data_IF_350943046839
#
_entry.id   IF_350943046839
#
_cell.length_a   1.000
_cell.length_b   1.000
_cell.length_c   1.000
_cell.angle_alpha   90.00
_cell.angle_beta   90.00
_cell.angle_gamma   90.00
#
_symmetry.space_group_name_H-M   'P 1'
#
loop_
_entity.id
_entity.type
_entity.pdbx_description
1 polymer ?
#
# COMPACT_ATOMS: atom_id res chain seq x y z
N UNK A 1 30.31 -5.67 -6.33
CA UNK A 1 30.07 -6.59 -4.93
C UNK A 1 28.66 -6.87 -5.68
N UNK A 2 28.61 -7.78 -5.03
CA UNK A 2 27.35 -8.76 -5.42
C UNK A 2 26.10 -8.39 -4.43
N UNK A 3 24.88 -8.47 -5.05
CA UNK A 3 23.30 -8.20 -4.14
C UNK A 3 23.07 -9.41 -4.30
N UNK A 4 22.01 -9.66 -3.13
CA UNK A 4 21.09 -10.90 -2.91
C UNK A 4 19.58 -10.55 -3.48
N UNK A 5 18.86 -10.98 -4.09
CA UNK A 5 17.54 -10.35 -4.44
C UNK A 5 17.00 -11.59 -4.74
N UNK A 6 15.25 -11.30 -4.75
CA UNK A 6 14.26 -12.14 -5.08
C UNK A 6 13.68 -11.78 -6.43
N UNK A 7 13.33 -12.88 -7.32
CA UNK A 7 13.00 -12.74 -8.52
C UNK A 7 12.15 -13.11 -9.08
N UNK A 8 11.63 -13.45 -10.08
CA UNK A 8 9.99 -14.27 -11.09
C UNK A 8 10.64 -13.97 -12.55
N UNK A 9 10.53 -14.80 -13.09
CA UNK A 9 10.76 -14.90 -14.57
C UNK A 9 9.66 -15.68 -15.20
N UNK A 10 8.38 -15.68 -14.90
CA UNK A 10 7.49 -16.03 -15.85
C UNK A 10 6.27 -15.83 -14.51
N UNK A 11 5.34 -15.62 -15.56
CA UNK A 11 4.09 -15.44 -14.27
C UNK A 11 3.46 -16.63 -13.84
N UNK A 12 2.70 -16.72 -12.49
CA UNK A 12 2.20 -17.95 -11.76
C UNK A 12 2.12 -17.66 -10.31
N UNK A 13 1.81 -18.87 -10.02
CA UNK A 13 1.88 -18.71 -8.08
C UNK A 13 3.08 -18.66 -7.45
N UNK A 14 3.22 -18.30 -6.17
CA UNK A 14 4.44 -17.77 -5.41
C UNK A 14 5.17 -18.98 -4.97
N UNK A 15 4.73 -20.32 -5.21
CA UNK A 15 5.48 -20.93 -5.00
C UNK A 15 6.39 -21.77 -6.00
N UNK A 16 5.56 -21.32 -7.33
CA UNK A 16 6.34 -21.64 -8.66
C UNK A 16 7.11 -21.37 -9.29
N UNK A 17 7.48 -19.79 -8.93
CA UNK A 17 7.74 -18.52 -9.61
C UNK A 17 9.23 -17.65 -9.04
N UNK A 18 9.10 -17.55 -7.64
CA UNK A 18 9.56 -17.06 -6.67
C UNK A 18 11.36 -17.71 -6.81
N UNK A 19 12.50 -17.14 -7.09
CA UNK A 19 13.77 -17.09 -7.40
C UNK A 19 14.95 -16.61 -6.54
N UNK A 20 15.81 -17.48 -5.48
CA UNK A 20 16.53 -16.20 -4.69
C UNK A 20 17.92 -16.85 -5.53
N UNK A 21 18.37 -15.05 -6.25
CA UNK A 21 19.51 -15.17 -7.05
C UNK A 21 20.41 -14.39 -5.92
N UNK A 22 21.91 -14.43 -6.57
CA UNK A 22 22.89 -13.27 -6.11
C UNK A 22 23.34 -12.91 -7.51
N UNK A 23 23.30 -11.16 -7.51
CA UNK A 23 23.88 -10.59 -9.17
C UNK A 23 24.68 -9.80 -8.43
N UNK A 24 25.01 -8.92 -9.31
CA UNK A 24 26.14 -7.97 -9.19
C UNK A 24 25.26 -6.63 -9.15
N UNK A 25 25.77 -5.68 -8.19
CA UNK A 25 25.33 -4.24 -7.50
C UNK A 25 24.71 -3.82 -8.84
N UNK A 26 24.25 -3.15 -8.98
CA UNK A 26 23.91 -1.63 -10.45
C UNK A 26 24.54 -0.77 -10.03
N UNK A 27 24.82 -0.35 -11.43
CA UNK A 27 24.74 1.09 -11.62
C UNK A 27 24.65 2.45 -10.96
N UNK A 28 24.64 2.98 -10.16
CA UNK A 28 24.13 3.73 -9.74
C UNK A 28 23.99 5.01 -10.69
N UNK A 29 23.09 5.35 -10.91
CA UNK A 29 22.51 7.07 -11.32
C UNK A 29 22.16 8.57 -11.20
N UNK A 30 22.62 9.50 -11.80
CA UNK A 30 22.90 10.55 -11.14
C UNK A 30 21.67 10.82 -10.19
N UNK A 31 20.42 10.64 -10.61
CA UNK A 31 19.28 11.11 -9.96
C UNK A 31 18.85 10.05 -8.70
N UNK A 32 19.74 8.58 -8.23
CA UNK A 32 19.44 7.49 -7.71
C UNK A 32 19.91 7.73 -6.24
N UNK A 33 19.29 6.98 -5.77
CA UNK A 33 20.50 7.18 -4.39
C UNK A 33 20.45 5.13 -4.16
N UNK A 34 21.47 4.39 -3.65
CA UNK A 34 22.19 3.29 -3.44
C UNK A 34 21.70 3.02 -1.88
N UNK A 35 20.51 2.11 -1.33
CA UNK A 35 20.19 1.81 -0.44
C UNK A 35 20.55 0.52 -0.13
N UNK A 36 21.19 0.37 1.21
CA UNK A 36 21.09 -1.06 2.33
C UNK A 36 19.65 -0.91 2.82
N UNK A 37 19.18 -2.28 1.83
CA UNK A 37 17.68 -2.70 2.59
C UNK A 37 17.48 -3.33 3.87
N UNK A 38 17.11 -2.65 5.09
CA UNK A 38 16.81 -3.43 6.33
C UNK A 38 15.37 -4.39 6.18
N UNK A 39 14.34 -4.03 5.77
CA UNK A 39 12.96 -4.46 5.87
C UNK A 39 12.14 -3.96 4.67
N UNK A 40 11.11 -5.18 4.15
CA UNK A 40 10.20 -4.67 3.33
C UNK A 40 9.42 -5.45 3.67
N UNK A 41 8.35 -4.07 3.44
CA UNK A 41 6.97 -4.34 3.52
C UNK A 41 6.02 -5.38 2.60
N UNK A 42 5.47 -5.98 2.67
CA UNK A 42 4.66 -6.77 2.00
C UNK A 42 3.14 -6.49 1.60
N UNK A 43 2.47 -6.43 0.23
CA UNK A 43 1.59 -5.90 -0.06
C UNK A 43 0.48 -6.48 -1.01
N UNK A 44 -0.63 -6.47 -0.70
CA UNK A 44 -1.39 -7.27 -2.03
C UNK A 44 -0.99 -7.48 -3.23
N UNK A 45 -0.78 -6.09 -3.74
CA UNK A 45 -0.80 -5.68 -5.15
C UNK A 45 0.57 -6.46 -5.57
N UNK A 46 1.74 -6.57 -5.01
CA UNK A 46 2.89 -7.59 -5.10
C UNK A 46 2.29 -9.01 -5.53
N UNK A 47 1.76 -9.62 -4.97
CA UNK A 47 1.42 -11.18 -5.30
C UNK A 47 0.55 -10.88 -6.84
N UNK A 48 -0.68 -9.73 -6.89
CA UNK A 48 -1.28 -9.84 -7.62
C UNK A 48 -0.65 -9.57 -9.01
N UNK A 49 0.37 -8.85 -9.16
CA UNK A 49 1.39 -8.53 -10.36
C UNK A 49 2.20 -10.10 -10.85
N UNK A 50 3.19 -10.08 -9.44
CA UNK A 50 3.99 -11.45 -10.39
C UNK A 50 2.55 -12.93 -10.60
N UNK A 51 1.64 -12.69 -9.94
CA UNK A 51 0.75 -13.95 -10.33
C UNK A 51 -0.13 -13.63 -12.11
N UNK A 52 0.19 -11.95 -12.45
CA UNK A 52 -0.98 -11.72 -13.85
C UNK A 52 -2.04 -11.61 -13.84
N UNK A 53 -2.75 -10.83 -12.62
CA UNK A 53 -3.95 -11.17 -12.72
C UNK A 53 -4.63 -9.96 -14.01
N UNK A 54 -5.54 -10.98 -13.80
CA UNK A 54 -6.25 -10.14 -15.66
C UNK A 54 -6.16 -8.45 -15.72
N UNK A 55 -6.87 -8.00 -14.37
CA UNK A 55 -7.19 -6.86 -14.35
C UNK A 55 -6.22 -5.59 -14.46
N UNK A 56 -4.97 -6.45 -13.95
CA UNK A 56 -3.75 -5.17 -13.99
C UNK A 56 -2.84 -5.80 -15.14
N UNK A 57 -3.02 -6.60 -16.10
CA UNK A 57 -2.89 -6.73 -17.25
C UNK A 57 -3.49 -5.87 -18.60
N UNK A 58 -4.90 -6.22 -18.04
CA UNK A 58 -5.33 -5.32 -18.78
C UNK A 58 -5.54 -3.53 -18.48
N UNK A 59 -5.27 -3.35 -17.28
CA UNK A 59 -4.81 -1.77 -16.93
C UNK A 59 -3.48 -1.04 -17.31
N UNK A 60 -2.45 -2.57 -17.49
CA UNK A 60 -0.98 -1.90 -17.76
C UNK A 60 -1.45 -2.21 -19.62
N UNK A 61 -2.07 -2.53 -20.25
CA UNK A 61 -2.66 -2.04 -21.72
C UNK A 61 -3.06 -0.82 -21.95
N UNK A 62 -4.06 -0.46 -21.20
CA UNK A 62 -4.12 0.70 -21.30
C UNK A 62 -3.77 2.12 -20.80
N UNK A 63 -2.53 1.61 -19.97
CA UNK A 63 -1.37 2.29 -19.72
C UNK A 63 -0.51 2.75 -21.27
N UNK A 64 -0.08 1.63 -21.29
CA UNK A 64 0.65 1.44 -22.86
C UNK A 64 0.09 2.15 -23.70
N UNK A 65 -1.02 2.19 -24.27
CA UNK A 65 -2.25 3.01 -25.14
C UNK A 65 -1.78 4.38 -25.26
N UNK A 66 -2.01 4.95 -24.10
CA UNK A 66 -1.35 6.58 -23.70
C UNK A 66 0.01 6.95 -23.83
N UNK A 67 0.98 5.99 -24.19
CA UNK A 67 2.53 5.79 -24.43
C UNK A 67 3.08 5.63 -25.73
N UNK A 68 3.05 6.43 -27.24
CA UNK A 68 2.92 5.52 -28.06
C UNK A 68 4.80 5.29 -28.26
N UNK A 69 5.34 5.81 -27.82
CA UNK A 69 6.78 5.81 -27.57
C UNK A 69 6.92 4.41 -26.89
N UNK A 70 6.59 3.89 -26.03
CA UNK A 70 6.50 2.41 -25.16
C UNK A 70 6.36 1.37 -26.36
N UNK A 71 5.10 1.59 -27.40
CA UNK A 71 4.56 0.24 -28.36
C UNK A 71 6.12 -0.26 -28.78
N UNK A 72 7.00 0.25 -29.52
CA UNK A 72 8.20 0.00 -30.21
C UNK A 72 9.44 -0.48 -29.36
N UNK A 73 9.57 -0.46 -27.90
CA UNK A 73 10.08 -1.31 -27.67
C UNK A 73 9.87 -2.63 -27.08
N UNK A 74 11.07 -3.01 -27.57
CA UNK A 74 11.15 -4.68 -27.89
C UNK A 74 10.62 -5.25 -26.86
N UNK A 75 9.57 -6.56 -26.97
CA UNK A 75 9.53 -7.69 -26.00
C UNK A 75 10.48 -7.89 -25.49
N UNK A 76 11.64 -7.57 -25.83
CA UNK A 76 12.58 -7.88 -25.05
C UNK A 76 12.89 -8.05 -23.75
N UNK A 77 12.36 -8.61 -23.20
CA UNK A 77 12.55 -9.25 -21.25
C UNK A 77 11.36 -8.74 -20.76
N UNK A 78 10.70 -8.57 -20.61
CA UNK A 78 9.64 -8.71 -19.47
C UNK A 78 10.26 -9.05 -17.97
N UNK A 79 11.04 -9.58 -18.14
CA UNK A 79 11.64 -10.54 -17.12
C UNK A 79 13.26 -10.93 -17.20
N UNK A 80 14.11 -10.83 -16.31
CA UNK A 80 13.99 -11.00 -14.79
C UNK A 80 12.93 -9.83 -14.29
N UNK A 81 12.42 -9.96 -13.19
CA UNK A 81 11.46 -9.09 -12.12
C UNK A 81 11.73 -9.16 -10.78
N UNK A 82 12.44 -8.18 -10.10
CA UNK A 82 12.23 -7.97 -8.80
C UNK A 82 10.86 -8.63 -7.64
N UNK A 83 10.77 -7.74 -6.85
CA UNK A 83 9.32 -8.36 -5.82
C UNK A 83 9.59 -7.51 -4.82
N UNK A 84 8.46 -7.38 -4.48
CA UNK A 84 8.11 -6.38 -3.33
C UNK A 84 8.14 -4.76 -3.64
N UNK A 85 7.79 -4.07 -3.04
CA UNK A 85 7.61 -2.08 -3.40
C UNK A 85 8.13 -1.69 -2.36
N UNK A 86 7.38 -1.90 -0.99
CA UNK A 86 7.38 -0.56 0.54
C UNK A 86 8.79 -1.78 0.86
N UNK A 87 9.54 -0.12 1.63
CA UNK A 87 10.90 -0.62 2.26
C UNK A 87 11.60 0.33 2.96
N UNK A 88 12.48 -0.25 3.78
CA UNK A 88 13.35 1.01 4.66
C UNK A 88 15.36 0.58 4.98
N UNK A 89 15.68 1.59 5.07
CA UNK A 89 17.35 0.73 5.49
C UNK A 89 17.94 2.34 4.85
N UNK A 90 19.41 2.55 4.89
CA UNK A 90 20.79 3.10 5.27
C UNK A 90 20.60 3.39 3.49
N UNK A 91 21.46 4.89 3.14
CA UNK A 91 21.69 5.59 2.07
C UNK A 91 23.23 4.48 2.27
N UNK A 92 23.55 4.07 1.52
CA UNK A 92 24.79 4.09 1.05
C UNK A 92 25.82 4.85 -0.04
N UNK A 93 25.30 5.19 -0.53
CA UNK A 93 25.71 5.90 -2.03
C UNK A 93 24.39 6.64 -2.88
N UNK A 94 25.36 8.07 -2.88
CA UNK A 94 24.09 8.80 -3.45
C UNK A 94 24.36 9.61 -4.95
N UNK A 95 23.86 9.82 -5.63
CA UNK A 95 24.46 10.57 -6.93
C UNK A 95 24.52 11.65 -7.30
N UNK A 96 25.40 11.98 -8.36
CA UNK A 96 25.62 14.04 -8.12
C UNK A 96 24.52 14.42 -8.31
N UNK A 97 23.64 14.13 -8.69
CA UNK A 97 22.37 15.09 -8.98
C UNK A 97 21.29 14.85 -7.38
N UNK A 98 21.42 14.35 -6.83
CA UNK A 98 20.81 14.06 -5.27
C UNK A 98 21.02 15.15 -4.67
N UNK A 99 20.02 16.06 -4.00
CA UNK A 99 20.79 17.57 -3.21
C UNK A 99 20.32 17.19 -1.70
N UNK A 100 18.49 16.02 -1.88
CA UNK A 100 17.93 16.28 -0.37
C UNK A 100 18.48 15.07 0.47
N UNK A 101 19.43 14.21 0.24
CA UNK A 101 19.97 13.63 1.32
C UNK A 101 21.29 13.05 1.24
N UNK A 102 21.85 12.61 2.10
CA UNK A 102 23.05 12.29 2.29
C UNK A 102 23.37 10.65 2.80
N UNK A 103 23.94 10.36 2.56
CA UNK A 103 25.39 8.70 2.72
C UNK A 103 24.68 8.77 4.41
N UNK A 104 24.37 7.42 4.68
CA UNK A 104 24.16 7.48 6.15
C UNK A 104 22.32 7.51 6.93
N UNK A 105 21.55 8.69 6.07
CA UNK A 105 20.39 8.80 6.36
C UNK A 105 19.92 7.07 6.12
N UNK A 106 19.25 7.38 7.31
CA UNK A 106 17.71 6.11 7.17
C UNK A 106 16.82 7.02 6.81
N UNK A 107 16.15 5.89 6.03
CA UNK A 107 15.06 5.99 5.01
C UNK A 107 14.22 4.92 4.58
N UNK A 108 12.83 5.51 4.63
CA UNK A 108 11.92 4.09 4.01
C UNK A 108 11.31 4.85 3.01
N UNK A 109 10.77 4.33 1.91
CA UNK A 109 9.91 4.64 0.88
C UNK A 109 9.02 2.99 -0.08
N UNK A 110 8.66 3.85 -1.10
CA UNK A 110 7.99 2.72 -2.10
C UNK A 110 8.82 3.32 -3.32
N UNK A 111 8.36 1.76 -4.49
CA UNK A 111 9.07 2.02 -5.78
C UNK A 111 7.67 2.15 -6.38
N UNK A 112 7.36 3.38 -6.83
CA UNK A 112 6.48 4.23 -7.22
C UNK A 112 5.98 3.17 -8.71
N UNK A 113 6.71 3.37 -9.22
CA UNK A 113 6.58 2.19 -10.36
C UNK A 113 6.46 1.00 -10.14
N UNK A 114 5.22 0.46 -9.76
CA UNK A 114 5.12 -1.09 -9.22
C UNK A 114 5.66 -1.95 -10.39
N UNK A 115 6.80 -3.11 -9.41
CA UNK A 115 7.79 -4.15 -10.38
C UNK A 115 6.21 -4.68 -11.41
N UNK A 116 6.44 -4.80 -12.83
CA UNK A 116 5.96 -5.43 -13.20
C UNK A 116 4.31 -4.67 -14.80
N UNK A 117 4.51 -3.34 -13.73
CA UNK A 117 3.81 -2.14 -14.32
C UNK A 117 4.44 -0.84 -14.69
N UNK A 118 5.99 -0.46 -14.60
CA UNK A 118 6.87 0.00 -14.54
C UNK A 118 8.30 -0.09 -14.99
N UNK A 119 8.76 -0.83 -13.82
CA UNK A 119 9.79 -1.14 -13.32
C UNK A 119 10.16 -2.68 -13.71
N UNK A 120 11.28 -3.01 -13.80
CA UNK A 120 12.23 -4.52 -12.90
C UNK A 120 12.67 -4.22 -11.97
N UNK A 121 12.73 -3.25 -10.69
CA UNK A 121 13.11 -3.34 -9.36
C UNK A 121 12.33 -4.25 -8.67
N UNK A 122 12.97 -4.50 -7.33
CA UNK A 122 12.24 -5.15 -6.41
C UNK A 122 12.39 -4.63 -5.49
N UNK A 123 12.20 -4.55 -4.24
CA UNK A 123 12.69 -4.12 -2.79
C UNK A 123 13.01 -5.45 -2.01
N UNK A 124 12.71 -6.58 -2.56
CA UNK A 124 13.41 -8.02 -1.67
C UNK A 124 14.70 -7.89 -2.51
N UNK A 125 15.55 -7.32 -2.01
CA UNK A 125 17.10 -7.07 -2.05
C UNK A 125 17.97 -6.68 -1.07
N UNK A 126 19.20 -6.71 -1.35
CA UNK A 126 19.86 -6.75 -0.12
C UNK A 126 20.37 -5.19 -0.31
N UNK A 127 20.48 -4.82 -1.26
CA UNK A 127 20.87 -3.40 -2.27
C UNK A 127 19.84 -2.51 -3.09
N UNK A 128 19.11 -1.80 -2.95
CA UNK A 128 18.07 -0.80 -3.90
C UNK A 128 18.67 0.43 -4.29
N UNK A 129 18.64 0.83 -6.00
CA UNK A 129 18.75 2.08 -6.26
C UNK A 129 17.41 2.21 -6.70
N UNK A 130 16.82 3.62 -5.96
CA UNK A 130 15.69 4.34 -6.51
C UNK A 130 15.66 5.28 -6.40
N UNK A 131 15.20 6.89 -6.75
CA UNK A 131 15.19 8.19 -6.91
C UNK A 131 14.95 8.38 -5.86
N UNK A 132 15.19 9.67 -5.40
CA UNK A 132 15.12 10.42 -4.21
C UNK A 132 13.95 10.97 -3.99
N UNK A 133 12.53 10.79 -4.95
CA UNK A 133 11.17 11.35 -5.18
C UNK A 133 10.69 9.87 -4.33
N UNK A 134 10.98 8.86 -4.12
CA UNK A 134 10.75 7.72 -4.14
C UNK A 134 10.99 7.10 -2.62
N UNK A 135 11.63 8.05 -1.33
CA UNK A 135 12.44 8.15 -0.70
C UNK A 135 12.20 9.03 0.30
N UNK A 136 11.74 8.94 2.02
CA UNK A 136 11.57 9.73 3.14
C UNK A 136 12.90 9.12 4.15
N UNK A 137 12.98 10.36 4.77
CA UNK A 137 13.74 10.53 6.03
C UNK A 137 12.97 9.52 7.04
N UNK A 138 13.40 8.56 7.58
CA UNK A 138 12.56 7.55 8.51
C UNK A 138 13.01 8.31 9.79
N UNK A 139 11.73 8.68 10.45
CA UNK A 139 11.66 9.29 12.01
C UNK A 139 12.50 8.18 12.76
N UNK A 140 13.33 9.10 13.67
CA UNK A 140 13.94 8.15 14.87
C UNK A 140 12.86 7.21 15.63
N UNK A 141 11.95 7.61 15.80
CA UNK A 141 10.65 7.07 16.71
C UNK A 141 10.64 5.10 16.38
N UNK A 142 10.53 5.23 15.09
CA UNK A 142 9.99 4.13 14.40
C UNK A 142 11.35 3.36 13.63
N UNK A 143 11.04 1.96 13.79
CA UNK A 143 12.04 0.71 13.45
C UNK A 143 12.06 0.77 12.15
N UNK A 144 12.87 0.23 11.67
CA UNK A 144 13.01 0.16 9.66
C UNK A 144 11.61 -1.20 9.91
N UNK A 145 11.28 -2.54 10.46
CA UNK A 145 10.08 -3.11 10.02
C UNK A 145 8.76 -1.97 10.09
N UNK A 146 8.99 -1.30 10.98
CA UNK A 146 7.58 -0.77 10.66
C UNK A 146 7.58 0.34 9.68
N UNK A 147 8.82 1.19 9.36
CA UNK A 147 9.01 2.29 8.30
C UNK A 147 8.51 1.51 7.06
N UNK A 148 9.32 0.33 6.87
CA UNK A 148 8.86 -0.34 5.59
C UNK A 148 7.83 -0.26 5.37
N UNK A 149 6.40 -0.89 6.33
CA UNK A 149 5.39 -0.51 6.15
C UNK A 149 3.78 0.37 5.57
N UNK A 150 5.07 1.33 5.48
CA UNK A 150 4.07 3.06 5.36
C UNK A 150 3.91 3.31 3.83
N UNK A 151 4.78 2.82 2.87
CA UNK A 151 5.01 3.32 1.75
C UNK A 151 3.63 3.58 0.95
N UNK A 152 3.31 2.08 0.45
CA UNK A 152 2.34 2.06 -0.34
C UNK A 152 0.64 2.39 0.52
N UNK A 153 0.97 2.15 1.83
CA UNK A 153 0.11 2.77 3.11
C UNK A 153 -0.06 4.02 2.90
N UNK A 154 0.76 5.14 3.01
CA UNK A 154 0.89 6.56 2.80
C UNK A 154 0.21 6.99 1.87
N UNK A 155 0.43 6.57 0.34
CA UNK A 155 -0.02 7.04 -0.80
C UNK A 155 -1.48 6.26 -0.87
N UNK A 156 -1.84 5.37 -0.56
CA UNK A 156 -3.12 4.77 -0.76
C UNK A 156 -4.16 5.55 0.12
N UNK A 157 -3.76 5.90 1.40
CA UNK A 157 -4.65 6.12 2.30
C UNK A 157 -4.86 8.42 2.03
N UNK A 158 -3.32 8.95 1.92
CA UNK A 158 -3.30 10.12 1.96
C UNK A 158 -4.39 10.46 0.35
N UNK A 159 -3.77 9.62 -0.40
CA UNK A 159 -4.31 9.78 -2.23
C UNK A 159 -6.43 9.77 -2.23
N UNK A 160 -6.26 8.50 -1.41
CA UNK A 160 -8.17 8.27 -1.32
C UNK A 160 -8.83 9.49 -0.72
N UNK A 161 -8.40 9.48 0.62
CA UNK A 161 -9.11 10.55 1.37
C UNK A 161 -8.93 12.31 0.71
N UNK A 162 -7.58 12.82 0.28
CA UNK A 162 -8.17 13.37 -0.69
C UNK A 162 -8.49 13.73 -2.04
N UNK A 163 -9.30 12.34 -2.97
CA UNK A 163 -10.08 12.80 -3.58
C UNK A 163 -11.27 12.29 -2.88
N UNK A 164 -11.61 12.00 -2.31
CA UNK A 164 -13.18 12.01 -1.33
C UNK A 164 -13.21 13.63 -0.86
N UNK A 165 -12.39 14.21 -0.63
CA UNK A 165 -12.30 15.24 0.17
C UNK A 165 -12.99 15.29 1.46
N UNK A 166 -12.24 14.60 1.85
CA UNK A 166 -12.03 14.52 3.84
C UNK A 166 -12.26 15.56 4.73
N UNK A 167 -12.95 15.98 5.29
CA UNK A 167 -13.28 17.12 6.35
C UNK A 167 -13.40 16.63 7.87
N UNK A 168 -13.11 17.44 8.76
CA UNK A 168 -12.94 16.92 10.08
C UNK A 168 -14.31 17.08 10.59
N UNK A 169 -15.72 16.90 10.46
CA UNK A 169 -17.05 17.25 10.33
C UNK A 169 -17.51 15.91 9.70
N UNK A 170 -16.90 15.43 8.52
CA UNK A 170 -17.41 14.28 7.70
C UNK A 170 -17.80 12.77 9.02
N UNK A 171 -18.63 12.07 8.56
CA UNK A 171 -18.82 10.95 9.70
C UNK A 171 -18.50 9.79 8.01
N UNK A 172 -17.41 8.98 7.88
CA UNK A 172 -16.82 8.26 6.76
C UNK A 172 -17.01 6.72 7.48
N UNK A 173 -17.53 5.80 6.23
CA UNK A 173 -17.47 4.40 6.29
C UNK A 173 -16.54 3.90 5.66
N UNK A 174 -15.67 3.22 6.45
CA UNK A 174 -14.72 2.37 5.83
C UNK A 174 -14.95 0.45 5.54
N UNK A 175 -14.61 -0.03 3.99
CA UNK A 175 -14.76 -1.28 4.62
C UNK A 175 -13.43 -2.01 4.57
N UNK A 176 -13.35 -3.14 5.09
CA UNK A 176 -11.94 -4.06 5.58
C UNK A 176 -11.86 -3.17 6.61
N UNK A 177 -12.45 -2.72 7.43
CA UNK A 177 -11.58 -2.12 8.37
C UNK A 177 -10.93 -2.31 9.42
N UNK A 178 -10.54 -3.49 9.65
CA UNK A 178 -9.59 -4.36 10.46
C UNK A 178 -7.96 -4.90 9.38
N UNK A 179 -8.30 -4.48 8.32
CA UNK A 179 -7.09 -4.72 7.28
C UNK A 179 -5.49 -3.86 7.39
N UNK A 180 -5.03 -3.90 6.82
CA UNK A 180 -3.90 -3.37 6.34
C UNK A 180 -3.80 -1.77 6.21
N UNK A 181 -4.77 -1.81 5.24
CA UNK A 181 -4.70 -0.06 4.74
C UNK A 181 -6.16 0.16 5.54
N UNK A 182 -7.05 -0.62 5.53
CA UNK A 182 -8.22 -0.05 6.65
C UNK A 182 -7.98 0.53 7.58
N UNK A 183 -6.98 -0.56 8.85
CA UNK A 183 -6.85 -0.21 9.74
C UNK A 183 -6.35 1.20 10.17
N UNK A 184 -5.28 1.49 9.22
CA UNK A 184 -4.84 3.03 9.10
C UNK A 184 -5.16 4.04 8.74
N UNK A 185 -6.58 3.17 7.71
CA UNK A 185 -7.43 4.68 6.97
C UNK A 185 -8.36 5.29 8.08
N UNK A 186 -8.77 4.10 9.11
CA UNK A 186 -9.46 4.45 10.61
C UNK A 186 -8.83 5.78 11.29
N UNK A 187 -7.73 5.07 11.86
CA UNK A 187 -6.98 6.10 12.31
C UNK A 187 -6.64 7.02 11.73
N UNK A 188 -6.54 7.47 10.42
CA UNK A 188 -6.24 8.39 9.61
C UNK A 188 -7.21 9.41 9.76
N UNK A 189 -8.22 9.04 9.35
CA UNK A 189 -9.22 9.68 9.49
C UNK A 189 -9.70 10.06 11.00
N UNK A 190 -9.61 9.63 11.95
CA UNK A 190 -9.99 10.28 12.77
C UNK A 190 -9.12 11.07 13.63
N UNK A 191 -7.93 10.79 13.44
CA UNK A 191 -6.72 12.02 13.75
C UNK A 191 -7.06 13.01 12.63
N UNK A 192 -7.48 13.21 11.39
CA UNK A 192 -8.26 14.43 10.73
C UNK A 192 -9.56 14.73 11.67
N UNK A 193 -10.12 14.41 12.97
CA UNK A 193 -11.53 14.58 13.41
C UNK A 193 -12.69 13.92 12.69
N UNK A 194 -12.55 13.51 11.83
CA UNK A 194 -13.53 12.62 10.99
C UNK A 194 -14.16 11.55 12.32
N UNK A 195 -15.78 11.35 11.82
CA UNK A 195 -16.36 10.04 12.85
C UNK A 195 -16.44 8.66 11.65
N UNK A 196 -15.75 7.82 12.28
CA UNK A 196 -15.27 6.87 11.55
C UNK A 196 -16.30 5.63 11.73
N UNK A 197 -17.12 4.83 10.79
CA UNK A 197 -17.73 3.61 10.93
C UNK A 197 -16.90 2.69 10.23
N UNK A 198 -16.56 1.15 11.34
CA UNK A 198 -15.11 0.75 10.32
C UNK A 198 -16.14 -0.65 10.40
N UNK A 199 -16.29 -1.21 9.07
CA UNK A 199 -16.98 -2.28 8.65
C UNK A 199 -16.09 -3.38 8.63
N UNK A 200 -16.16 -4.75 9.48
CA UNK A 200 -15.11 -5.71 9.48
C UNK A 200 -16.11 -6.82 10.44
N UNK A 201 -15.52 -8.01 10.18
CA UNK A 201 -15.39 -8.94 11.11
C UNK A 201 -16.47 -8.94 12.65
N UNK A 202 -17.15 -9.11 13.11
CA UNK A 202 -17.67 -9.08 15.07
C UNK A 202 -16.87 -9.16 15.74
N UNK A 203 -15.80 -10.59 15.43
CA UNK A 203 -14.05 -10.76 16.00
C UNK A 203 -13.36 -9.18 15.64
N UNK A 204 -13.52 -8.48 15.28
CA UNK A 204 -12.91 -7.61 15.37
C UNK A 204 -13.06 -5.78 15.84
N UNK A 205 -14.20 -6.17 16.59
CA UNK A 205 -15.03 -5.00 16.97
C UNK A 205 -14.15 -4.20 18.27
N UNK A 206 -13.82 -5.04 18.53
CA UNK A 206 -12.79 -4.04 19.68
C UNK A 206 -11.33 -3.73 19.31
N UNK A 207 -11.00 -4.27 18.05
CA UNK A 207 -9.91 -4.19 17.25
C UNK A 207 -10.10 -2.58 16.61
N UNK A 208 -11.28 -2.53 16.09
CA UNK A 208 -11.72 -1.07 15.53
C UNK A 208 -12.08 -0.19 16.70
N UNK A 209 -12.31 -0.35 17.98
CA UNK A 209 -12.29 0.24 18.62
C UNK A 209 -11.25 1.23 19.19
N UNK A 210 -10.75 0.08 19.26
CA UNK A 210 -9.35 0.71 19.63
C UNK A 210 -8.44 1.39 18.62
N UNK A 211 -8.53 1.55 17.31
CA UNK A 211 -8.16 2.34 16.22
C UNK A 211 -9.14 4.08 16.73
N UNK A 212 -10.18 3.87 17.70
CA UNK A 212 -10.93 5.22 17.33
C UNK A 212 -12.30 5.25 16.76
N UNK A 213 -12.55 3.50 15.98
CA UNK A 213 -13.98 4.14 14.58
C UNK A 213 -14.79 3.14 15.69
N UNK A 214 -16.30 2.80 15.19
CA UNK A 214 -17.27 2.57 15.58
C UNK A 214 -17.12 1.76 14.59
N UNK A 215 -17.64 -0.19 15.76
CA UNK A 215 -17.60 -1.40 14.46
C UNK A 215 -18.52 -1.56 14.10
N UNK A 216 -18.84 -1.69 12.73
CA UNK A 216 -20.07 -2.11 12.14
C UNK A 216 -19.39 -3.72 11.92
N UNK A 217 -20.30 -4.72 11.74
CA UNK A 217 -20.29 -6.39 11.54
C UNK A 217 -21.11 -6.51 10.65
N UNK A 218 -19.97 -7.27 9.72
CA UNK A 218 -20.55 -7.62 8.13
C UNK A 218 -21.68 -8.93 8.17
N UNK A 219 -21.37 -9.67 9.62
CA UNK A 219 -22.29 -10.35 9.51
C UNK A 219 -23.34 -10.06 10.03
N UNK A 220 -24.19 -9.00 9.78
CA UNK A 220 -25.23 -8.36 10.66
C UNK A 220 -25.77 -7.38 9.14
N UNK A 221 -27.14 -6.70 9.14
CA UNK A 221 -27.56 -5.97 8.90
C UNK A 221 -26.62 -5.20 9.09
N UNK A 222 -26.02 -4.04 7.32
CA UNK A 222 -24.62 -2.90 7.54
C UNK A 222 -25.79 -2.07 7.83
N UNK A 223 -26.47 -2.15 6.81
CA UNK A 223 -27.37 -0.09 6.71
C UNK A 223 -27.91 -0.11 7.86
N UNK A 224 -28.89 -0.94 8.58
CA UNK A 224 -29.49 -0.95 9.94
C UNK A 224 -28.22 -0.63 11.07
N UNK A 225 -26.96 -1.16 10.90
CA UNK A 225 -26.28 -1.02 12.37
C UNK A 225 -25.33 0.26 11.62
N UNK A 226 -25.21 1.13 10.91
CA UNK A 226 -24.94 2.38 10.62
C UNK A 226 -25.94 3.34 10.93
N UNK A 227 -27.41 3.42 10.59
CA UNK A 227 -28.52 4.19 10.97
C UNK A 227 -28.45 3.94 12.50
N UNK A 228 -28.86 2.86 13.53
CA UNK A 228 -27.74 2.98 14.54
C UNK A 228 -27.21 3.62 15.23
N UNK A 229 -25.78 3.80 15.01
CA UNK A 229 -25.01 4.80 15.36
C UNK A 229 -24.97 6.23 14.89
N UNK A 230 -25.72 6.85 14.26
CA UNK A 230 -25.77 7.81 13.74
C UNK A 230 -27.46 8.91 14.86
N UNK A 231 -27.08 10.36 14.62
CA UNK A 231 -28.23 10.73 15.76
C UNK A 231 -29.22 11.50 14.36
N UNK A 232 -30.36 11.70 15.06
CA UNK A 232 -31.58 11.93 13.70
C UNK A 232 -30.86 13.28 12.66
N UNK A 233 -29.72 14.01 13.49
CA UNK A 233 -29.53 15.08 12.46
C UNK A 233 -28.24 14.56 11.65
N UNK A 234 -27.72 13.48 12.28
CA UNK A 234 -26.10 12.82 11.36
C UNK A 234 -26.50 11.92 9.95
N UNK A 235 -25.94 12.06 9.14
CA UNK A 235 -25.83 11.21 7.43
C UNK A 235 -24.21 10.41 7.35
N UNK A 236 -24.21 9.67 6.92
CA UNK A 236 -23.23 9.55 6.69
C UNK A 236 -22.62 10.71 5.01
N UNK A 237 -21.67 10.96 5.24
CA UNK A 237 -20.93 11.78 4.00
C UNK A 237 -20.15 11.23 3.34
N UNK A 238 -19.50 10.83 3.62
CA UNK A 238 -17.94 9.74 2.61
C UNK A 238 -18.19 8.37 3.01
N UNK A 239 -17.47 7.45 1.87
CA UNK A 239 -17.42 6.03 1.83
C UNK A 239 -16.24 5.68 1.69
N UNK A 240 -15.26 5.15 1.95
CA UNK A 240 -13.67 4.48 1.35
C UNK A 240 -13.76 3.22 1.40
N UNK A 241 -14.11 2.41 0.19
CA UNK A 241 -14.07 1.32 0.39
C UNK A 241 -12.55 0.42 0.11
N UNK A 242 -12.19 -0.07 0.77
CA UNK A 242 -11.18 -1.01 0.91
C UNK A 242 -10.92 -2.48 0.38
N UNK A 243 -12.17 -2.96 0.21
CA UNK A 243 -12.39 -4.49 0.15
C UNK A 243 -12.83 -5.09 -1.37
N UNK A 244 -13.68 -4.01 -2.27
CA UNK A 244 -14.40 -3.81 -3.50
C UNK A 244 -15.85 -5.15 -3.37
N UNK A 245 -15.80 -5.69 -4.62
CA UNK A 245 -17.70 -6.40 -4.36
C UNK A 245 -19.06 -5.02 -4.22
N UNK A 246 -20.05 -5.49 -3.34
CA UNK A 246 -20.71 -4.73 -3.24
C UNK A 246 -20.79 -3.51 -2.39
N UNK A 247 -19.84 -3.37 -1.63
CA UNK A 247 -19.60 -2.14 -0.58
C UNK A 247 -19.17 -0.99 -1.66
N UNK A 248 -19.11 -0.27 -2.60
CA UNK A 248 -19.98 0.71 -3.37
C UNK A 248 -21.27 1.01 -3.57
N UNK A 249 -22.19 -0.06 -3.75
CA UNK A 249 -23.30 -0.06 -3.69
C UNK A 249 -23.87 0.35 -2.85
N UNK A 250 -23.33 -0.47 -1.33
CA UNK A 250 -23.91 0.29 0.09
C UNK A 250 -23.93 2.02 0.29
N UNK A 251 -22.55 2.43 -0.62
CA UNK A 251 -22.39 3.93 0.06
C UNK A 251 -23.37 4.55 -1.36
N UNK A 252 -23.70 4.09 -2.00
CA UNK A 252 -24.86 4.38 -3.06
C UNK A 252 -26.52 4.40 -2.16
N UNK A 253 -26.65 3.70 -1.51
CA UNK A 253 -28.01 3.29 -0.58
C UNK A 253 -27.69 4.34 0.32
N UNK A 254 -26.75 4.34 0.78
CA UNK A 254 -26.49 5.68 2.08
C UNK A 254 -26.87 7.18 1.61
N UNK A 255 -26.88 7.40 0.01
CA UNK A 255 -27.45 8.44 -0.23
C UNK A 255 -26.30 9.66 -0.69
N UNK A 256 -25.22 8.63 -0.51
CA UNK A 256 -24.15 9.63 -1.25
C UNK A 256 -23.92 9.35 -2.42
N UNK A 257 -23.27 10.80 -3.35
CA UNK A 257 -22.66 10.80 -4.52
C UNK A 257 -21.82 10.27 -4.73
N UNK A 258 -21.21 9.80 -6.15
CA UNK A 258 -20.70 9.19 -6.38
C UNK A 258 -18.92 10.04 -6.33
N UNK A 259 -18.90 11.03 -5.79
CA UNK A 259 -17.90 12.36 -5.92
C UNK A 259 -17.14 11.69 -4.31
N UNK A 260 -18.27 11.29 -3.37
CA UNK A 260 -18.06 10.92 -1.90
C UNK A 260 -17.66 9.42 -1.57
N UNK A 261 -17.66 8.73 -2.72
CA UNK A 261 -16.98 6.94 -2.93
C UNK A 261 -15.93 7.40 -3.47
N UNK A 262 -15.16 6.12 -2.25
CA UNK A 262 -14.08 5.93 -3.08
C UNK A 262 -13.50 4.59 -2.79
N UNK A 263 -12.78 4.06 -4.02
CA UNK A 263 -12.78 2.36 -3.68
C UNK A 263 -11.23 2.67 -4.21
N UNK A 264 -10.50 1.48 -3.65
CA UNK A 264 -8.96 1.03 -3.63
C UNK A 264 -9.46 0.14 -5.24
N UNK A 265 -10.79 -0.43 -5.88
CA UNK A 265 -10.70 -1.72 -6.10
C UNK A 265 -11.52 -1.57 -7.17
N UNK A 266 -11.14 -1.71 -8.86
CA UNK A 266 -11.69 -0.85 -9.85
C UNK A 266 -12.32 -1.94 -10.32
N UNK A 267 -13.67 -1.86 -10.78
CA UNK A 267 -14.70 -1.96 -11.59
C UNK A 267 -15.43 -1.38 -12.39
N UNK A 268 -16.27 -1.97 -13.70
CA UNK A 268 -17.21 -1.63 -14.57
C UNK A 268 -18.34 -0.40 -13.55
N UNK A 269 -18.84 -1.25 -12.64
CA UNK A 269 -19.90 -0.70 -11.92
C UNK A 269 -19.51 1.21 -11.23
N UNK A 270 -18.28 0.88 -10.42
CA UNK A 270 -17.86 2.10 -10.21
C UNK A 270 -17.09 3.27 -11.24
N UNK A 271 -17.06 2.60 -12.31
CA UNK A 271 -16.95 3.85 -13.11
C UNK A 271 -17.71 4.01 -13.99
N UNK A 272 -19.32 4.03 -14.12
CA UNK A 272 -20.42 3.59 -14.86
C UNK A 272 -21.19 4.76 -13.77
N UNK A 273 -21.15 4.40 -12.34
CA UNK A 273 -22.07 5.04 -11.49
C UNK A 273 -21.49 6.32 -10.94
N UNK A 274 -20.23 6.67 -11.50
CA UNK A 274 -18.97 8.01 -11.05
C UNK A 274 -19.06 7.90 -10.22
N UNK A 275 -18.22 6.52 -8.69
CA UNK A 275 -17.81 6.65 -8.21
C UNK A 275 -16.05 6.36 -8.38
N UNK A 276 -15.32 6.94 -7.45
CA UNK A 276 -13.77 7.35 -7.60
C UNK A 276 -13.30 5.89 -7.27
N UNK A 277 -12.49 5.32 -8.13
CA UNK A 277 -11.03 4.79 -8.24
C UNK A 277 -9.99 5.47 -7.32
N UNK A 278 -9.84 5.42 -6.32
CA UNK A 278 -9.02 5.79 -5.86
C UNK A 278 -7.53 5.30 -5.07
N UNK A 279 -6.76 6.36 -4.57
CA UNK A 279 -5.79 5.40 -3.63
C UNK A 279 -4.19 6.08 -4.05
N UNK A 280 -3.33 5.13 -4.51
CA UNK A 280 -1.98 6.10 -4.88
C UNK A 280 -1.95 7.07 -6.19
N UNK A 281 -3.01 6.99 -7.17
CA UNK A 281 -2.67 8.12 -8.09
C UNK A 281 -3.32 9.16 -7.41
N UNK A 282 -3.57 9.29 -6.71
CA UNK A 282 -4.23 10.82 -6.30
C UNK A 282 -3.28 11.52 -4.83
N UNK A 283 -2.33 10.82 -4.85
CA UNK A 283 -1.07 10.75 -3.24
C UNK A 283 -0.54 11.96 -3.93
N UNK A 284 0.40 12.41 -3.24
CA UNK A 284 1.41 13.76 -2.89
C UNK A 284 2.50 13.10 -1.98
N UNK A 285 3.85 14.00 -2.43
CA UNK A 285 4.60 13.46 -1.58
C UNK A 285 4.26 14.26 0.00
N UNK A 286 4.00 14.88 0.34
CA UNK A 286 3.55 15.58 1.45
C UNK A 286 2.48 13.90 2.46
N UNK A 287 1.78 13.51 1.91
CA UNK A 287 0.95 12.02 2.21
C UNK A 287 2.33 11.36 2.95
N UNK A 288 3.28 10.56 2.47
CA UNK A 288 4.51 10.17 3.16
C UNK A 288 4.76 10.94 4.61
N UNK A 289 4.82 12.54 4.51
CA UNK A 289 5.37 12.96 5.65
C UNK A 289 4.17 13.21 6.62
N UNK A 290 2.96 13.36 6.35
CA UNK A 290 1.68 13.06 7.20
C UNK A 290 1.79 12.11 7.97
N UNK A 291 1.59 10.78 7.52
CA UNK A 291 1.45 9.10 8.02
C UNK A 291 2.59 9.50 8.94
N UNK A 292 3.34 9.31 8.21
CA UNK A 292 4.74 9.69 8.83
C UNK A 292 5.31 10.14 10.66
N UNK A 293 4.70 11.04 10.28
CA UNK A 293 4.42 12.43 11.47
C UNK A 293 2.63 11.82 12.57
N UNK A 294 2.20 11.56 12.47
CA UNK A 294 1.23 10.84 12.69
C UNK A 294 1.38 9.28 13.51
N UNK A 295 2.09 8.47 12.97
CA UNK A 295 3.07 7.31 13.43
C UNK A 295 4.10 7.82 14.61
N UNK A 296 5.17 8.58 13.99
CA UNK A 296 5.72 9.05 15.13
C UNK A 296 5.15 9.60 16.43
N UNK A 297 3.94 10.29 16.53
CA UNK A 297 3.04 10.83 17.33
C UNK A 297 1.97 9.93 17.98
N UNK A 298 1.93 8.96 17.47
CA UNK A 298 1.29 7.50 18.02
C UNK A 298 -0.38 7.81 17.89
N UNK A 299 -0.35 8.75 17.13
CA UNK A 299 -2.58 8.78 16.02
C UNK A 299 -2.10 7.92 15.58
N UNK A 300 -1.39 7.52 14.71
CA UNK A 300 -2.04 5.93 14.01
C UNK A 300 -0.45 5.10 14.51
N UNK A 301 -1.20 3.79 14.96
CA UNK A 301 -0.24 2.70 15.36
C UNK A 301 -0.89 1.97 13.98
N UNK A 302 0.73 1.59 13.37
CA UNK A 302 0.95 -0.20 12.37
C UNK A 302 0.84 -1.32 12.97
N UNK A 303 0.28 -2.17 13.01
CA UNK A 303 0.51 -3.00 13.42
C UNK A 303 1.33 -4.16 11.97
N UNK A 304 2.45 -4.56 12.73
CA UNK A 304 3.45 -5.78 12.02
C UNK A 304 2.80 -6.70 12.80
N UNK A 305 2.16 -7.55 11.91
CA UNK A 305 1.31 -8.95 12.04
C UNK A 305 2.33 -9.84 11.84
N UNK A 306 3.46 -10.30 11.24
CA UNK A 306 4.49 -11.38 11.16
C UNK A 306 5.99 -10.40 10.35
N UNK A 307 6.95 -10.86 11.09
CA UNK A 307 8.10 -10.63 10.76
C UNK A 307 8.70 -11.96 10.40
N UNK A 308 9.20 -11.88 8.53
CA UNK A 308 9.75 -13.33 8.09
C UNK A 308 11.30 -12.76 7.75
N UNK A 309 11.95 -14.01 7.72
CA UNK A 309 13.79 -13.86 7.58
C UNK A 309 13.49 -13.92 5.80
N UNK A 310 14.79 -13.13 5.42
CA UNK A 310 15.21 -12.69 4.04
C UNK A 310 15.51 -14.35 3.59
N UNK A 311 14.68 -15.55 3.52
CA UNK A 311 14.70 -16.69 2.67
C UNK A 311 13.64 -17.25 1.57
N UNK A 312 13.92 -17.68 0.78
CA UNK A 312 12.97 -18.10 -0.19
C UNK A 312 11.42 -18.82 0.36
N UNK A 313 11.87 -19.65 1.24
CA UNK A 313 11.02 -20.32 1.76
C UNK A 313 10.14 -19.04 2.84
N UNK A 314 10.73 -18.53 3.66
CA UNK A 314 10.09 -18.00 4.45
C UNK A 314 9.44 -16.66 3.45
N UNK A 315 9.75 -15.92 2.49
CA UNK A 315 8.59 -15.04 1.55
C UNK A 315 7.75 -15.69 1.16
N UNK A 316 7.55 -17.06 0.99
CA UNK A 316 6.37 -17.77 0.09
C UNK A 316 6.01 -17.89 1.44
N UNK A 317 6.07 -18.44 2.19
CA UNK A 317 4.87 -18.50 3.22
C UNK A 317 4.57 -17.27 3.72
N UNK A 318 5.04 -15.92 3.25
CA UNK A 318 4.64 -14.81 3.64
C UNK A 318 3.86 -14.44 2.73
N UNK A 319 3.75 -14.29 1.69
CA UNK A 319 3.05 -14.40 0.40
C UNK A 319 1.85 -15.14 0.59
N UNK A 320 1.92 -16.52 0.39
CA UNK A 320 1.04 -17.42 0.80
C UNK A 320 0.16 -17.30 1.89
N UNK A 321 0.47 -16.89 2.98
CA UNK A 321 -0.17 -15.93 4.35
C UNK A 321 -1.07 -14.64 3.69
N UNK A 322 0.00 -13.87 3.01
CA UNK A 322 -1.42 -12.52 2.99
C UNK A 322 -2.11 -12.83 1.64
N UNK A 323 -2.04 -13.64 0.53
CA UNK A 323 -3.48 -14.39 -0.41
C UNK A 323 -4.43 -15.12 0.35
N UNK A 324 -4.28 -15.59 1.29
CA UNK A 324 -5.59 -16.28 2.35
C UNK A 324 -6.06 -15.18 3.00
N UNK A 325 -5.67 -14.11 3.11
CA UNK A 325 -6.01 -13.00 4.37
C UNK A 325 -6.38 -13.17 5.31
N UNK A 326 -7.00 -12.48 6.29
CA UNK A 326 -7.33 -12.62 7.72
C UNK A 326 -5.69 -12.10 8.35
N UNK A 327 -4.72 -10.98 8.12
CA UNK A 327 -4.10 -10.70 8.64
C UNK A 327 -4.46 -9.39 9.36
N UNK A 328 -3.64 -9.41 10.41
CA UNK A 328 -4.02 -8.52 11.28
C UNK A 328 -3.24 -7.27 11.47
N UNK A 329 -2.77 -6.75 10.54
CA UNK A 329 -2.31 -5.56 10.13
C UNK A 329 -1.01 -5.41 8.57
N UNK A 330 0.39 -5.97 8.84
CA UNK A 330 0.90 -6.21 7.55
C UNK A 330 2.18 -7.05 8.04
N UNK A 331 2.77 -7.51 6.73
CA UNK A 331 3.82 -8.58 6.90
C UNK A 331 4.68 -7.75 6.69
N UNK A 332 6.13 -8.02 7.02
CA UNK A 332 7.45 -7.66 6.81
C UNK A 332 8.64 -8.62 6.49
N UNK A 333 9.58 -8.35 5.67
CA UNK A 333 10.42 -9.48 5.70
C UNK A 333 11.95 -8.42 5.97
N UNK A 334 12.62 -9.15 7.16
CA UNK A 334 13.33 -8.80 7.63
C UNK A 334 14.60 -9.29 6.78
N UNK A 335 15.39 -7.63 6.35
CA UNK A 335 16.36 -8.43 5.18
C UNK A 335 17.54 -8.21 6.15
N UNK A 336 18.34 -7.00 6.75
CA UNK A 336 18.75 -6.73 8.05
C UNK A 336 18.67 -6.47 8.89
N UNK A 337 19.18 -7.24 10.32
CA UNK A 337 19.18 -6.62 11.23
C UNK A 337 19.67 -5.49 11.83
N UNK A 338 18.92 -5.04 12.46
CA UNK A 338 19.39 -3.31 13.38
C UNK A 338 20.12 -3.47 13.97
#
# INVERSE_FOLDING_TARGET
>A
MSRKEIIYNKFGKVDDILEFVTTDSKKLNNDEVRIKVYSVGLNPVDYKIFEGVKQLRILSFFMKLKRPSEWFKSKKALFPRGVGRDFSGIILEIGSNVSNFSVGDKVFGTIINPPGLGTKKGALTTELCVKESEIYIKPDKISFNMASTMGVASLTVGGAFRKINLQSDDIVVISAASGGIGSIAVQYAVAKGAKVLGIASENSSEYIKSLGGIPISYNRDIESQIYECLSEKEKVTKFLDCFGGEYVKLGFNLGLKGSDIGTLVPSPYVMIRGANFTGPRHSRYSDFIELAKLVSNNQVKINVDNVYNFSLADVKKAYNKLEQGHTKGKLVVEINKE
#
